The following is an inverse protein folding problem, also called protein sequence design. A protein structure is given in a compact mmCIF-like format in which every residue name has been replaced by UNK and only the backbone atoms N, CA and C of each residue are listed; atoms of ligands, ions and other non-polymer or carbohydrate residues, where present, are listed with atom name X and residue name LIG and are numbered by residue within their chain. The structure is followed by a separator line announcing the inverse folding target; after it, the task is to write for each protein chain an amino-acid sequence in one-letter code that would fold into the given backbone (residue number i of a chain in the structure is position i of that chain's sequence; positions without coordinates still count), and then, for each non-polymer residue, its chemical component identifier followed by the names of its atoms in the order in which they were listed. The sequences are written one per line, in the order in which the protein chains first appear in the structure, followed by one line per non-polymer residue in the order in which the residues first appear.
data_IF_922509173510
#
_entry.id   IF_922509173510
#
_cell.length_a   1.000
_cell.length_b   1.000
_cell.length_c   1.000
_cell.angle_alpha   90.00
_cell.angle_beta   90.00
_cell.angle_gamma   90.00
#
_symmetry.space_group_name_H-M   'P 1'
#
loop_
_entity.id
_entity.type
_entity.pdbx_description
1 polymer ?
#
# COMPACT_ATOMS: atom_id res chain seq x y z
N UNK A 1 -8.10 -34.07 31.16
CA UNK A 1 -7.37 -33.13 31.28
C UNK A 1 -8.87 -32.07 31.38
N UNK A 2 -9.48 -31.59 32.03
CA UNK A 2 -10.83 -31.36 31.93
C UNK A 2 -10.87 -29.80 30.94
N UNK A 3 -11.97 -29.22 30.43
CA UNK A 3 -11.88 -28.27 29.33
C UNK A 3 -11.58 -27.17 30.60
N UNK A 4 -10.80 -26.47 30.53
CA UNK A 4 -11.10 -25.19 31.67
C UNK A 4 -12.24 -24.22 30.77
N UNK A 5 -13.58 -24.33 31.63
CA UNK A 5 -14.29 -23.13 31.26
C UNK A 5 -14.02 -22.28 31.23
N UNK A 6 -14.18 -21.24 29.60
CA UNK A 6 -14.29 -20.15 29.30
C UNK A 6 -15.05 -19.35 29.98
N UNK A 7 -14.51 -17.92 30.33
CA UNK A 7 -15.40 -16.96 30.95
C UNK A 7 -16.19 -16.14 29.90
N UNK A 8 -17.22 -16.06 29.60
CA UNK A 8 -17.52 -14.62 28.70
C UNK A 8 -18.68 -13.65 29.22
N UNK A 9 -18.46 -12.48 28.50
CA UNK A 9 -18.91 -11.39 29.49
C UNK A 9 -18.51 -10.15 29.56
N UNK A 10 -18.91 -9.10 30.20
CA UNK A 10 -17.93 -7.59 30.09
C UNK A 10 -16.41 -7.90 31.01
N UNK A 11 -15.76 -6.69 30.70
CA UNK A 11 -14.90 -6.83 31.89
C UNK A 11 -14.04 -4.90 31.84
N UNK A 12 -13.59 -4.88 33.04
CA UNK A 12 -13.07 -3.32 33.04
C UNK A 12 -11.77 -3.28 33.50
N UNK A 13 -11.05 -2.45 32.80
CA UNK A 13 -9.52 -2.10 33.20
C UNK A 13 -9.73 -0.60 33.72
N UNK A 14 -9.20 -1.04 35.17
CA UNK A 14 -9.27 0.17 35.94
C UNK A 14 -7.79 1.08 36.28
N UNK A 15 -7.39 2.60 36.04
CA UNK A 15 -6.50 2.98 36.70
C UNK A 15 -6.83 3.28 38.02
N UNK A 16 -5.97 2.86 39.07
CA UNK A 16 -6.27 3.03 40.57
C UNK A 16 -5.99 4.39 41.34
N UNK A 17 -4.95 5.01 40.25
CA UNK A 17 -4.73 6.34 40.65
C UNK A 17 -5.22 7.61 39.95
N UNK A 18 -5.97 7.25 38.50
CA UNK A 18 -6.81 7.99 38.00
C UNK A 18 -8.15 8.46 38.09
N UNK A 19 -8.88 6.71 38.58
CA UNK A 19 -9.73 6.34 38.51
C UNK A 19 -10.49 6.27 37.32
N UNK A 20 -9.82 6.51 36.23
CA UNK A 20 -10.69 6.24 34.79
C UNK A 20 -10.24 4.63 34.35
N UNK A 21 -11.30 4.28 34.02
CA UNK A 21 -11.83 3.41 33.15
C UNK A 21 -11.61 2.74 31.77
N UNK A 22 -11.57 1.69 31.38
CA UNK A 22 -11.61 0.81 29.84
C UNK A 22 -12.55 -0.20 30.15
N UNK A 23 -14.07 -0.33 29.58
CA UNK A 23 -14.96 -1.31 29.41
C UNK A 23 -14.89 -2.01 27.91
N UNK A 24 -15.00 -3.43 27.75
CA UNK A 24 -15.27 -4.26 26.71
C UNK A 24 -15.49 -5.39 27.08
N UNK A 25 -15.98 -6.34 25.63
CA UNK A 25 -16.31 -8.14 26.13
C UNK A 25 -15.44 -8.75 25.31
N UNK A 26 -15.66 -9.68 26.08
CA UNK A 26 -14.94 -11.05 25.14
C UNK A 26 -15.64 -12.55 25.53
N UNK A 27 -15.76 -13.28 24.82
CA UNK A 27 -16.52 -15.13 24.85
C UNK A 27 -14.99 -15.40 25.98
N UNK A 28 -13.84 -14.93 25.75
CA UNK A 28 -12.88 -15.61 26.57
C UNK A 28 -12.23 -14.48 27.44
N UNK A 29 -12.73 -14.28 28.21
CA UNK A 29 -12.00 -12.94 28.57
C UNK A 29 -10.44 -12.86 29.70
N UNK A 30 -10.13 -14.24 29.81
CA UNK A 30 -8.53 -15.02 30.45
C UNK A 30 -8.07 -14.28 29.03
N UNK A 31 -8.28 -15.16 28.24
CA UNK A 31 -7.67 -14.86 26.73
C UNK A 31 -7.41 -13.14 26.29
N UNK A 32 -8.28 -12.74 26.37
CA UNK A 32 -8.55 -11.35 26.44
C UNK A 32 -7.59 -10.50 27.08
N UNK A 33 -7.76 -10.43 28.53
CA UNK A 33 -6.32 -9.98 29.59
C UNK A 33 -4.95 -10.17 29.05
N UNK A 34 -4.73 -11.02 28.35
CA UNK A 34 -3.45 -11.50 28.33
C UNK A 34 -2.74 -11.07 27.14
N UNK A 35 -4.06 -10.69 25.78
CA UNK A 35 -3.96 -9.86 24.78
C UNK A 35 -3.68 -8.43 25.26
N UNK A 36 -4.36 -7.57 25.81
CA UNK A 36 -4.50 -6.60 26.54
C UNK A 36 -3.02 -6.27 27.36
N UNK A 37 -2.59 -6.75 27.99
CA UNK A 37 -1.53 -6.54 29.09
C UNK A 37 -0.08 -6.96 27.76
N UNK A 38 -0.29 -7.97 26.51
CA UNK A 38 1.03 -8.21 25.60
C UNK A 38 0.58 -6.84 24.95
N UNK A 39 -0.01 -6.03 24.41
CA UNK A 39 -0.28 -4.99 23.57
C UNK A 39 0.24 -3.93 24.45
N UNK A 40 -0.44 -3.52 25.56
CA UNK A 40 0.08 -2.66 26.35
C UNK A 40 1.73 -2.07 26.70
N UNK A 41 2.28 -3.77 27.01
CA UNK A 41 3.74 -4.10 27.48
C UNK A 41 4.53 -3.61 26.22
N UNK A 42 4.04 -3.89 24.89
CA UNK A 42 4.80 -4.09 23.22
C UNK A 42 4.12 -2.43 23.02
N UNK A 43 3.88 -1.61 23.30
CA UNK A 43 3.71 -0.20 23.05
C UNK A 43 2.57 -0.23 21.57
N UNK A 44 1.48 -1.33 21.51
CA UNK A 44 1.08 -1.74 20.10
C UNK A 44 -0.76 -1.77 20.33
N UNK A 45 -1.20 -1.11 22.01
CA UNK A 45 -2.36 -1.30 22.02
C UNK A 45 -3.42 -0.78 21.23
N UNK A 46 -4.94 -0.63 21.05
CA UNK A 46 -5.72 -0.42 19.88
C UNK A 46 -6.24 0.73 20.71
N UNK A 47 -6.24 1.16 22.01
CA UNK A 47 -7.09 2.28 22.61
C UNK A 47 -5.62 3.56 22.89
N UNK A 48 -5.11 4.38 22.18
CA UNK A 48 -3.96 5.00 22.46
C UNK A 48 -4.35 5.97 23.69
N UNK A 49 -5.08 6.39 24.13
CA UNK A 49 -5.46 7.01 25.59
C UNK A 49 -5.57 5.51 26.72
N UNK A 50 -5.51 4.62 26.59
CA UNK A 50 -5.43 3.34 27.86
C UNK A 50 -3.39 3.35 27.14
N UNK A 51 -3.33 3.02 26.62
CA UNK A 51 -1.61 3.17 26.04
C UNK A 51 -0.55 4.29 26.74
N UNK A 52 -1.09 5.34 26.29
CA UNK A 52 -0.46 6.51 26.92
C UNK A 52 -0.60 6.43 28.97
N UNK A 53 -1.32 5.90 29.14
CA UNK A 53 -1.43 6.10 30.77
C UNK A 53 -0.78 4.91 31.03
N UNK A 54 -0.98 3.99 30.35
CA UNK A 54 -0.28 2.41 30.64
C UNK A 54 1.25 2.73 30.91
N UNK A 55 1.77 3.44 30.02
CA UNK A 55 3.26 4.26 30.03
C UNK A 55 3.90 5.12 31.13
N UNK A 56 2.46 5.87 31.41
CA UNK A 56 2.98 6.87 32.17
C UNK A 56 3.03 6.30 33.88
N UNK A 57 1.70 5.46 33.62
CA UNK A 57 1.81 5.14 35.46
C UNK A 57 2.31 3.87 35.50
N UNK A 58 2.56 2.86 34.84
CA UNK A 58 2.94 1.55 34.75
C UNK A 58 2.03 0.39 35.23
N UNK A 59 2.18 -0.68 34.71
CA UNK A 59 1.28 -1.82 35.09
C UNK A 59 0.55 -1.98 36.23
N UNK A 60 1.46 -1.54 37.08
CA UNK A 60 1.25 -2.73 38.44
C UNK A 60 -0.11 -1.42 39.31
N UNK A 61 -0.45 0.17 38.49
CA UNK A 61 -1.44 0.93 38.64
C UNK A 61 -2.62 0.37 37.90
N UNK A 62 -2.82 -0.67 37.23
CA UNK A 62 -3.70 -1.23 37.00
C UNK A 62 -4.69 -1.90 37.29
N UNK A 63 -5.79 -2.33 37.53
CA UNK A 63 -6.51 -3.52 37.85
C UNK A 63 -7.33 -4.00 36.80
N UNK A 64 -7.78 -5.45 36.79
CA UNK A 64 -8.55 -6.07 35.92
C UNK A 64 -9.78 -6.80 36.64
N UNK A 65 -10.63 -6.75 36.15
CA UNK A 65 -12.33 -7.02 36.81
C UNK A 65 -13.12 -7.42 35.65
N UNK A 66 -14.04 -8.62 36.15
CA UNK A 66 -15.74 -9.02 35.46
C UNK A 66 -16.63 -8.22 36.32
N UNK A 67 -16.96 -7.79 35.29
CA UNK A 67 -18.36 -6.70 36.32
C UNK A 67 -19.68 -7.65 35.40
N UNK A 68 -19.85 -8.23 34.16
CA UNK A 68 -20.92 -9.43 33.67
C UNK A 68 -20.27 -10.37 33.47
N UNK A 69 -20.88 -11.65 33.86
CA UNK A 69 -20.84 -13.05 33.27
C UNK A 69 -22.10 -12.66 32.08
N UNK A 70 -21.85 -13.26 30.72
CA UNK A 70 -22.85 -13.41 30.03
C UNK A 70 -22.75 -14.90 29.44
N UNK A 71 -23.63 -15.48 29.42
CA UNK A 71 -23.79 -16.83 29.43
C UNK A 71 -24.00 -17.00 27.76
N UNK A 72 -25.06 -16.34 27.05
CA UNK A 72 -25.22 -16.70 25.67
C UNK A 72 -24.28 -15.17 25.27
N UNK A 73 -23.39 -15.59 24.61
CA UNK A 73 -22.20 -14.77 23.95
C UNK A 73 -22.50 -13.92 22.53
N UNK A 74 -23.73 -14.38 22.17
CA UNK A 74 -24.48 -13.31 21.19
C UNK A 74 -25.27 -11.94 21.91
N UNK A 75 -25.32 -11.60 23.12
CA UNK A 75 -25.43 -10.63 23.84
C UNK A 75 -24.47 -10.11 23.96
N UNK A 76 -23.18 -10.04 24.11
CA UNK A 76 -21.63 -9.88 24.32
C UNK A 76 -22.16 -8.46 24.19
N UNK A 77 -22.37 -7.92 22.79
CA UNK A 77 -22.38 -6.57 22.17
C UNK A 77 -23.29 -5.78 23.18
N UNK A 78 -24.84 -6.61 22.86
CA UNK A 78 -25.77 -5.37 23.50
C UNK A 78 -25.24 -5.47 25.12
N UNK A 79 -24.95 -5.82 25.73
CA UNK A 79 -24.35 -5.82 27.21
C UNK A 79 -23.01 -5.04 27.14
N UNK A 80 -22.51 -5.01 26.41
CA UNK A 80 -20.96 -4.03 26.18
C UNK A 80 -21.93 -2.87 26.20
N UNK A 81 -22.78 -2.72 25.17
CA UNK A 81 -22.86 -1.11 25.10
C UNK A 81 -24.15 -0.57 25.72
N UNK A 82 -24.55 -1.51 26.85
CA UNK A 82 -25.53 -1.33 28.08
C UNK A 82 -24.40 -0.69 29.18
N UNK A 83 -23.09 -1.46 29.45
CA UNK A 83 -21.87 -0.81 30.19
C UNK A 83 -21.80 0.89 29.71
N UNK A 84 -21.76 0.71 28.60
CA UNK A 84 -20.96 1.99 27.97
C UNK A 84 -21.92 3.38 28.26
N UNK A 85 -22.82 2.67 27.82
CA UNK A 85 -24.41 4.06 28.40
C UNK A 85 -23.96 3.88 29.74
N UNK A 86 -23.97 3.43 30.59
CA UNK A 86 -24.01 3.19 31.94
C UNK A 86 -22.57 4.18 32.94
N UNK A 87 -21.78 3.63 32.42
CA UNK A 87 -20.69 4.43 32.88
C UNK A 87 -19.75 5.20 32.23
N UNK A 88 -20.00 5.51 31.11
CA UNK A 88 -19.51 6.19 30.45
C UNK A 88 -18.35 6.62 30.11
N UNK A 89 -17.50 5.39 30.20
CA UNK A 89 -15.74 5.23 29.62
C UNK A 89 -15.13 6.01 28.20
N UNK A 90 -16.14 6.52 27.38
CA UNK A 90 -15.55 7.25 26.47
C UNK A 90 -15.69 8.45 26.58
N UNK A 91 -16.01 9.06 27.88
CA UNK A 91 -15.78 11.11 28.13
C UNK A 91 -14.24 10.90 28.86
N UNK A 92 -14.01 11.82 28.11
CA UNK A 92 -12.25 12.14 28.81
C UNK A 92 -12.07 12.03 30.59
N UNK A 93 -12.40 12.87 31.28
CA UNK A 93 -13.08 12.43 32.10
C UNK A 93 -12.84 11.27 32.80
N UNK A 94 -13.63 10.33 32.23
CA UNK A 94 -13.86 9.20 32.93
C UNK A 94 -13.39 7.60 32.46
N UNK A 95 -12.62 8.02 31.38
CA UNK A 95 -12.37 6.46 31.21
C UNK A 95 -11.79 6.78 30.02
N UNK A 96 -11.13 5.79 28.80
CA UNK A 96 -10.28 4.82 27.82
C UNK A 96 -10.88 4.47 26.92
N UNK A 97 -12.15 4.57 26.57
CA UNK A 97 -13.13 3.59 25.55
C UNK A 97 -12.98 5.11 24.30
N UNK A 98 -12.87 4.80 23.25
CA UNK A 98 -12.70 5.95 22.16
C UNK A 98 -13.96 6.31 21.67
N UNK A 99 -14.66 5.32 21.75
CA UNK A 99 -16.40 5.50 21.09
C UNK A 99 -17.57 5.03 22.31
N UNK A 100 -18.59 5.62 22.10
CA UNK A 100 -19.88 5.44 22.55
C UNK A 100 -20.28 4.19 22.45
N UNK A 101 -19.85 3.50 21.34
CA UNK A 101 -20.92 2.30 20.64
C UNK A 101 -19.94 1.27 20.89
N UNK A 102 -20.26 0.01 21.70
CA UNK A 102 -19.50 -1.12 21.12
C UNK A 102 -19.47 -1.86 20.10
N UNK A 103 -20.06 -1.24 19.05
CA UNK A 103 -20.37 -2.29 17.67
C UNK A 103 -19.00 -1.54 16.77
N UNK A 104 -18.67 -2.32 15.75
CA UNK A 104 -17.96 -1.71 14.65
C UNK A 104 -18.75 -0.45 13.89
N UNK A 105 -17.85 0.45 13.37
CA UNK A 105 -18.67 1.31 12.69
C UNK A 105 -18.14 0.82 11.14
N UNK A 106 -17.74 -0.60 11.08
CA UNK A 106 -17.67 -0.90 9.35
C UNK A 106 -18.76 -1.12 8.85
N UNK A 107 -19.44 -0.61 7.90
CA UNK A 107 -20.59 -0.70 7.47
C UNK A 107 -21.24 1.11 7.93
N UNK A 108 -21.06 1.63 8.59
CA UNK A 108 -21.73 2.69 9.03
C UNK A 108 -21.33 4.07 8.49
N UNK A 109 -22.29 4.98 7.72
CA UNK A 109 -21.88 5.88 7.01
C UNK A 109 -21.77 6.71 7.21
N UNK A 110 -20.33 7.87 7.26
CA UNK A 110 -20.07 8.95 7.82
C UNK A 110 -21.06 9.72 8.25
N UNK A 111 -21.41 10.97 9.02
CA UNK A 111 -21.92 11.88 9.01
C UNK A 111 -21.83 12.64 7.76
N UNK A 112 -23.45 13.33 7.35
CA UNK A 112 -22.57 14.35 6.30
C UNK A 112 -21.76 15.75 6.79
N UNK A 113 -21.43 16.23 7.86
CA UNK A 113 -21.07 17.24 8.47
C UNK A 113 -19.41 16.26 8.25
N UNK A 114 -19.03 15.11 8.68
CA UNK A 114 -17.68 14.81 8.50
C UNK A 114 -17.33 14.37 7.31
N UNK A 115 -18.25 13.99 6.35
CA UNK A 115 -17.95 13.92 4.94
C UNK A 115 -17.49 15.26 3.90
N UNK A 116 -18.60 16.39 4.27
CA UNK A 116 -18.00 17.81 4.06
C UNK A 116 -16.86 18.23 4.26
N UNK A 117 -16.98 17.99 5.64
CA UNK A 117 -15.14 18.25 6.15
C UNK A 117 -14.05 17.87 5.11
N UNK A 118 -14.46 16.48 4.94
CA UNK A 118 -12.94 15.72 4.35
C UNK A 118 -13.10 15.87 2.84
N UNK A 119 -14.56 16.13 2.58
CA UNK A 119 -14.36 17.04 0.97
C UNK A 119 -13.30 18.50 1.24
N UNK A 120 -13.37 19.39 1.87
CA UNK A 120 -13.12 20.17 2.31
C UNK A 120 -11.19 20.15 2.54
N UNK A 121 -11.39 19.32 3.18
CA UNK A 121 -9.48 18.87 3.12
C UNK A 121 -9.09 18.55 1.96
N UNK A 122 -9.64 17.29 0.81
CA UNK A 122 -9.38 16.92 0.17
C UNK A 122 -9.13 18.17 -0.99
N UNK A 123 -10.21 19.30 -1.20
CA UNK A 123 -9.93 20.55 -1.86
C UNK A 123 -8.75 21.09 -1.86
N UNK A 124 -8.83 21.78 -0.47
CA UNK A 124 -7.59 22.42 -0.15
C UNK A 124 -6.05 21.48 -0.32
N UNK A 125 -5.87 20.59 -0.20
CA UNK A 125 -4.58 19.92 -0.78
C UNK A 125 -4.39 19.69 -2.47
N UNK A 126 -5.38 20.76 -3.19
CA UNK A 126 -5.05 20.27 -4.51
C UNK A 126 -4.10 21.32 -4.94
N UNK A 127 -3.20 20.73 -5.88
CA UNK A 127 -1.74 21.65 -6.69
C UNK A 127 -2.54 22.19 -7.88
N UNK A 128 -2.23 23.39 -8.01
CA UNK A 128 -2.33 24.06 -9.49
C UNK A 128 -1.63 23.62 -10.50
N UNK A 129 -1.91 23.24 -11.65
CA UNK A 129 -1.44 22.19 -12.69
C UNK A 129 -1.56 23.04 -14.12
N UNK A 130 -0.20 23.64 -14.97
CA UNK A 130 -1.12 24.19 -16.80
C UNK A 130 -0.84 23.25 -17.39
N UNK A 131 -1.46 23.14 -18.49
CA UNK A 131 -1.66 22.25 -19.44
C UNK A 131 -0.60 22.88 -20.52
N UNK A 132 0.24 21.66 -21.04
CA UNK A 132 1.36 22.36 -21.82
C UNK A 132 1.04 22.55 -23.49
N UNK A 133 -0.08 21.88 -23.08
CA UNK A 133 -0.56 21.99 -25.07
C UNK A 133 -1.22 23.39 -24.96
N UNK A 134 -1.91 23.71 -23.89
CA UNK A 134 -3.25 24.74 -24.09
C UNK A 134 -2.72 26.09 -23.10
N UNK A 135 -2.27 26.01 -22.10
CA UNK A 135 -1.92 26.69 -21.27
C UNK A 135 -2.94 26.95 -19.75
N UNK A 136 -3.79 25.94 -20.41
CA UNK A 136 -5.26 25.99 -18.95
C UNK A 136 -4.34 25.76 -17.74
N UNK A 137 -4.93 26.40 -16.92
CA UNK A 137 -5.05 26.01 -15.45
C UNK A 137 -5.66 25.01 -14.70
N UNK A 138 -5.46 24.16 -14.49
CA UNK A 138 -6.04 23.39 -13.58
C UNK A 138 -5.96 22.71 -11.87
N UNK A 139 -6.87 22.44 -11.08
CA UNK A 139 -6.59 21.78 -9.78
C UNK A 139 -6.64 20.51 -9.62
N UNK A 140 -5.39 20.03 -9.40
CA UNK A 140 -5.82 18.34 -9.45
C UNK A 140 -5.37 17.81 -7.68
N UNK A 141 -5.05 17.04 -7.78
CA UNK A 141 -4.62 15.81 -6.71
C UNK A 141 -3.12 15.78 -6.71
N UNK A 142 -2.30 15.93 -5.79
CA UNK A 142 -1.04 15.76 -5.42
C UNK A 142 -0.48 14.69 -6.15
N UNK A 143 -1.15 13.40 -6.20
CA UNK A 143 -0.48 12.45 -7.21
C UNK A 143 -0.56 12.53 -8.67
N UNK A 144 -1.91 13.19 -9.06
CA UNK A 144 -2.08 13.07 -10.19
C UNK A 144 -1.17 14.43 -10.58
N UNK A 145 -0.73 15.61 -9.84
CA UNK A 145 0.22 16.10 -10.03
C UNK A 145 2.04 16.27 -10.85
N UNK A 146 2.03 15.23 -10.10
CA UNK A 146 3.29 14.43 -10.65
C UNK A 146 3.77 14.12 -12.01
N UNK A 147 2.52 13.46 -12.52
CA UNK A 147 2.68 13.48 -13.94
C UNK A 147 1.41 14.08 -15.10
N UNK A 148 1.21 15.13 -14.65
CA UNK A 148 0.36 15.78 -15.66
C UNK A 148 1.77 16.44 -16.81
N UNK A 149 0.44 16.44 -17.80
CA UNK A 149 1.11 16.85 -18.75
C UNK A 149 -0.24 17.99 -19.58
N UNK A 150 -1.05 17.38 -19.91
CA UNK A 150 -2.27 17.83 -20.72
C UNK A 150 -3.44 17.72 -19.75
N UNK A 151 -4.37 18.78 -19.94
CA UNK A 151 -5.64 18.85 -19.30
C UNK A 151 -6.76 17.96 -19.95
N UNK A 152 -6.80 17.54 -21.46
CA UNK A 152 -7.38 16.41 -21.51
C UNK A 152 -7.10 15.93 -22.38
N UNK A 153 -7.67 14.52 -23.36
CA UNK A 153 -7.59 13.57 -24.10
C UNK A 153 -7.04 14.19 -25.54
N UNK A 154 -7.43 15.28 -25.68
CA UNK A 154 -7.71 16.38 -26.91
C UNK A 154 -6.33 16.95 -27.28
N UNK A 155 -5.88 17.37 -25.90
CA UNK A 155 -4.24 18.25 -26.10
C UNK A 155 -3.81 17.07 -25.73
N UNK A 156 -3.48 16.24 -25.74
CA UNK A 156 -2.52 15.16 -25.00
C UNK A 156 -2.58 14.73 -26.53
N UNK A 157 -3.30 14.26 -27.58
CA UNK A 157 -3.25 13.78 -29.11
C UNK A 157 -3.14 14.96 -29.91
N UNK A 158 -3.35 16.26 -29.09
CA UNK A 158 -2.69 17.59 -30.47
C UNK A 158 -1.15 17.71 -30.13
N UNK A 159 -0.83 17.63 -28.65
CA UNK A 159 0.55 17.33 -28.42
C UNK A 159 1.27 16.46 -29.00
N UNK A 160 1.00 15.25 -29.24
CA UNK A 160 1.42 14.05 -29.87
C UNK A 160 1.69 14.65 -31.75
N UNK A 161 0.46 14.97 -32.14
CA UNK A 161 0.71 15.19 -33.55
C UNK A 161 1.36 16.30 -33.77
N UNK A 162 1.92 17.30 -32.87
CA UNK A 162 2.90 18.18 -33.12
C UNK A 162 4.45 17.75 -32.85
N UNK A 163 4.60 16.80 -31.87
CA UNK A 163 5.67 16.00 -31.71
C UNK A 163 6.01 15.28 -32.75
N UNK A 164 5.16 14.35 -33.36
CA UNK A 164 5.69 13.57 -34.61
C UNK A 164 5.97 14.37 -35.79
N UNK A 165 5.31 15.76 -36.58
CA UNK A 165 5.65 16.42 -37.17
C UNK A 165 6.80 16.87 -37.40
N UNK A 166 7.75 17.04 -36.77
CA UNK A 166 8.96 16.85 -36.16
C UNK A 166 9.86 15.70 -36.19
N UNK A 167 9.23 14.55 -36.31
CA UNK A 167 9.73 13.39 -36.37
C UNK A 167 11.24 13.44 -37.73
N UNK A 168 12.13 12.43 -37.43
CA UNK A 168 13.26 12.73 -38.61
C UNK A 168 13.26 11.01 -39.25
N UNK A 169 13.39 11.51 -40.32
CA UNK A 169 13.17 9.83 -41.07
C UNK A 169 14.69 9.12 -40.69
N UNK A 170 14.80 7.96 -40.56
CA UNK A 170 16.59 6.99 -40.84
C UNK A 170 16.13 5.81 -41.36
N UNK A 171 17.28 5.70 -42.21
CA UNK A 171 17.17 4.02 -42.31
C UNK A 171 17.53 2.98 -41.73
N UNK A 172 16.53 2.17 -42.03
CA UNK A 172 16.77 0.56 -41.11
C UNK A 172 18.06 0.24 -41.27
N UNK A 173 19.41 -0.07 -40.40
CA UNK A 173 20.18 -1.28 -40.61
C UNK A 173 20.63 -2.50 -40.94
N UNK A 174 19.35 -3.39 -41.42
CA UNK A 174 18.71 -4.55 -40.83
C UNK A 174 17.78 -4.92 -42.76
N UNK A 175 17.08 -4.02 -42.96
CA UNK A 175 16.09 -4.27 -44.33
C UNK A 175 15.81 -2.96 -44.94
N UNK A 176 16.64 -2.09 -44.76
CA UNK A 176 17.06 -0.27 -45.52
C UNK A 176 15.70 -0.06 -45.80
N UNK A 177 14.52 -0.38 -44.94
CA UNK A 177 13.10 0.55 -44.72
C UNK A 177 13.19 1.97 -43.75
N UNK A 178 13.11 2.86 -45.03
CA UNK A 178 13.12 4.58 -44.21
C UNK A 178 11.86 3.91 -43.13
N UNK A 179 11.98 4.56 -42.60
CA UNK A 179 10.95 4.91 -40.68
C UNK A 179 10.92 6.37 -39.96
N UNK A 180 10.22 6.63 -39.60
CA UNK A 180 10.10 7.54 -38.73
C UNK A 180 10.20 7.92 -37.30
N UNK A 181 11.15 8.52 -36.29
CA UNK A 181 11.32 8.40 -35.27
C UNK A 181 11.37 9.96 -34.86
N UNK A 182 10.73 9.71 -33.51
CA UNK A 182 11.17 10.92 -32.74
C UNK A 182 13.04 11.48 -32.60
N UNK A 183 13.08 12.77 -32.50
CA UNK A 183 14.82 13.24 -32.07
C UNK A 183 15.09 12.65 -31.25
N UNK A 184 14.25 12.72 -29.82
CA UNK A 184 14.78 12.14 -29.10
C UNK A 184 15.08 10.61 -28.32
N UNK A 185 14.52 10.03 -29.67
CA UNK A 185 15.55 8.57 -30.04
C UNK A 185 16.12 7.93 -31.04
N UNK A 186 16.35 9.22 -31.49
CA UNK A 186 17.77 9.07 -32.89
C UNK A 186 18.68 7.77 -32.11
N UNK A 187 19.15 8.39 -31.19
CA UNK A 187 20.00 7.56 -30.21
C UNK A 187 19.79 5.91 -29.82
N UNK A 188 18.54 5.90 -29.68
CA UNK A 188 18.23 4.44 -29.00
C UNK A 188 17.47 3.42 -30.02
N UNK A 189 16.36 4.22 -30.67
CA UNK A 189 15.95 3.39 -31.73
C UNK A 189 16.30 3.40 -33.66
N UNK A 190 17.45 2.23 -33.65
CA UNK A 190 17.94 2.10 -34.87
C UNK A 190 17.51 1.71 -36.04
N UNK A 191 16.58 0.24 -35.64
CA UNK A 191 15.19 -0.49 -36.75
C UNK A 191 14.37 -0.19 -36.24
N UNK A 192 13.68 -0.82 -37.73
CA UNK A 192 12.02 -0.19 -38.27
C UNK A 192 11.39 -0.81 -37.35
N UNK A 193 11.61 -1.89 -36.89
CA UNK A 193 10.62 -3.03 -35.97
C UNK A 193 11.39 -3.73 -34.94
N UNK A 194 10.46 -4.60 -34.02
CA UNK A 194 11.27 -5.85 -33.00
C UNK A 194 11.81 -6.74 -33.86
N UNK A 195 11.54 -7.29 -35.14
CA UNK A 195 12.31 -8.42 -35.47
C UNK A 195 13.28 -7.63 -36.09
N UNK A 196 13.34 -6.62 -36.72
CA UNK A 196 14.87 -6.31 -37.16
C UNK A 196 15.62 -5.69 -35.99
N UNK A 197 15.10 -5.58 -35.02
CA UNK A 197 16.03 -4.64 -33.79
C UNK A 197 16.59 -6.12 -33.16
N UNK A 198 15.65 -7.18 -33.07
CA UNK A 198 16.68 -8.74 -32.38
C UNK A 198 17.39 -9.41 -33.44
N UNK A 199 17.40 -8.74 -34.90
CA UNK A 199 18.37 -9.40 -36.11
C UNK A 199 19.64 -8.68 -35.81
N UNK A 200 19.62 -7.27 -35.79
CA UNK A 200 20.18 -6.13 -35.13
C UNK A 200 21.41 -6.74 -34.19
N UNK A 201 20.64 -6.81 -32.77
CA UNK A 201 21.31 -7.36 -31.69
C UNK A 201 22.41 -8.40 -31.99
N UNK A 202 21.75 -9.62 -32.66
CA UNK A 202 22.16 -10.91 -32.84
C UNK A 202 23.74 -10.56 -33.63
N UNK A 203 23.38 -9.73 -34.76
CA UNK A 203 24.93 -9.24 -35.49
C UNK A 203 25.80 -8.60 -34.50
N UNK A 204 25.15 -7.42 -33.92
CA UNK A 204 26.10 -6.99 -33.20
C UNK A 204 26.44 -7.15 -31.79
N UNK A 205 26.08 -8.38 -31.38
CA UNK A 205 26.40 -8.22 -29.90
C UNK A 205 26.40 -9.77 -29.65
N UNK A 206 26.67 -10.69 -30.41
CA UNK A 206 26.80 -12.56 -30.37
C UNK A 206 28.11 -12.45 -31.27
N UNK A 207 28.86 -14.13 -30.62
CA UNK A 207 30.10 -13.82 -30.81
C UNK A 207 31.20 -13.68 -30.43
N UNK A 208 32.42 -13.87 -31.14
CA UNK A 208 33.71 -13.00 -30.09
C UNK A 208 33.98 -11.83 -30.66
N UNK A 209 33.22 -11.27 -31.69
CA UNK A 209 33.53 -10.01 -31.88
C UNK A 209 32.43 -8.36 -30.90
N UNK A 210 31.87 -9.25 -30.01
CA UNK A 210 30.85 -8.54 -29.27
C UNK A 210 31.37 -7.44 -28.38
N UNK A 211 31.60 -6.34 -28.13
CA UNK A 211 32.55 -5.55 -27.40
C UNK A 211 32.59 -5.79 -25.72
N UNK A 212 31.53 -6.79 -25.45
CA UNK A 212 31.27 -7.67 -24.21
C UNK A 212 31.29 -8.71 -24.02
N UNK A 213 32.52 -9.45 -24.85
CA UNK A 213 32.42 -10.58 -24.97
C UNK A 213 33.92 -10.77 -23.84
N UNK A 214 33.86 -11.93 -22.81
CA UNK A 214 34.86 -12.10 -22.15
C UNK A 214 35.43 -13.45 -22.35
N UNK A 215 36.04 -13.29 -23.35
CA UNK A 215 36.37 -14.71 -23.79
C UNK A 215 36.57 -16.02 -23.47
N UNK A 216 35.89 -16.43 -22.95
CA UNK A 216 35.32 -17.28 -22.38
C UNK A 216 35.28 -17.28 -20.84
N UNK A 217 35.50 -16.52 -20.35
CA UNK A 217 35.92 -15.81 -18.74
C UNK A 217 34.41 -15.07 -18.13
N UNK A 218 33.55 -16.18 -17.42
CA UNK A 218 32.64 -15.95 -16.65
C UNK A 218 33.02 -16.11 -15.45
N UNK A 219 33.09 -15.47 -14.61
CA UNK A 219 33.33 -14.95 -13.16
C UNK A 219 32.09 -15.33 -12.27
N UNK A 220 31.45 -16.55 -12.58
CA UNK A 220 30.45 -16.36 -10.96
C UNK A 220 31.15 -15.86 -10.10
N UNK A 221 30.19 -14.68 -9.39
CA UNK A 221 30.19 -14.39 -8.22
C UNK A 221 30.07 -15.69 -7.38
N UNK A 222 31.15 -16.20 -6.35
CA UNK A 222 31.00 -16.97 -5.35
C UNK A 222 31.47 -18.55 -6.06
N UNK A 223 33.21 -18.48 -5.90
CA UNK A 223 33.72 -20.07 -5.73
C UNK A 223 33.90 -20.65 -7.19
N UNK A 224 35.11 -20.91 -7.22
CA UNK A 224 36.12 -22.09 -8.38
C UNK A 224 35.32 -21.36 -9.87
N UNK A 225 36.44 -21.10 -10.34
CA UNK A 225 36.83 -21.48 -11.45
C UNK A 225 36.58 -22.11 -12.60
N UNK A 226 35.99 -23.21 -13.38
CA UNK A 226 36.21 -23.58 -14.38
C UNK A 226 36.17 -23.46 -15.82
N UNK A 227 37.21 -24.01 -16.55
CA UNK A 227 37.29 -23.39 -17.93
C UNK A 227 36.21 -24.63 -18.40
N UNK A 228 35.62 -24.18 -19.47
CA UNK A 228 34.13 -25.25 -20.43
C UNK A 228 34.71 -24.61 -21.94
N UNK A 229 35.27 -25.76 -22.89
CA UNK A 229 35.49 -26.02 -24.32
C UNK A 229 33.80 -26.51 -24.38
N UNK A 230 33.40 -25.75 -25.49
CA UNK A 230 31.96 -26.07 -25.94
C UNK A 230 30.86 -26.52 -25.28
N UNK A 231 29.85 -26.09 -25.10
CA UNK A 231 28.44 -26.35 -25.19
C UNK A 231 27.63 -26.10 -26.37
N UNK A 232 27.23 -26.84 -27.10
CA UNK A 232 26.32 -27.06 -28.32
C UNK A 232 24.52 -26.61 -27.97
N UNK A 233 23.72 -26.09 -28.78
CA UNK A 233 22.63 -25.96 -29.00
C UNK A 233 21.79 -25.56 -28.42
N UNK A 234 20.72 -24.52 -27.99
CA UNK A 234 20.05 -25.06 -27.05
C UNK A 234 18.95 -24.41 -25.85
N UNK A 235 18.90 -23.17 -25.92
CA UNK A 235 18.22 -22.53 -25.08
C UNK A 235 17.14 -21.58 -25.01
N UNK A 236 15.87 -22.34 -25.56
CA UNK A 236 14.48 -21.24 -26.06
C UNK A 236 14.20 -20.52 -24.62
N UNK A 237 14.28 -19.52 -25.18
CA UNK A 237 13.75 -18.45 -23.95
C UNK A 237 11.94 -18.04 -24.28
N UNK A 238 10.93 -19.72 -24.14
CA UNK A 238 9.34 -19.36 -23.98
C UNK A 238 9.52 -18.09 -22.50
N UNK A 239 8.98 -17.37 -22.94
CA UNK A 239 8.37 -16.37 -21.89
C UNK A 239 7.45 -15.57 -22.77
N UNK A 240 6.17 -16.49 -22.04
CA UNK A 240 4.45 -15.99 -22.28
C UNK A 240 4.65 -15.06 -21.58
N UNK A 241 3.19 -13.64 -21.66
CA UNK A 241 3.15 -12.78 -21.43
C UNK A 241 1.06 -12.64 -21.74
N UNK A 242 0.13 -13.15 -21.29
CA UNK A 242 -0.73 -12.89 -21.22
C UNK A 242 -1.94 -11.33 -22.27
N UNK A 243 -2.57 -12.27 -23.00
CA UNK A 243 -3.59 -11.13 -23.22
C UNK A 243 -4.85 -11.10 -22.50
N UNK A 244 -4.88 -9.88 -22.19
CA UNK A 244 -6.21 -9.71 -21.69
C UNK A 244 -6.72 -8.61 -22.30
N UNK A 245 -8.12 -8.92 -23.29
CA UNK A 245 -8.90 -8.38 -23.71
C UNK A 245 -10.27 -8.49 -23.35
N UNK A 246 -11.43 -7.77 -22.95
CA UNK A 246 -12.30 -7.48 -23.88
C UNK A 246 -12.60 -6.37 -23.27
#
# INVERSE_FOLDING_TARGET
MGAQESIAGIYLIKNNITNKIYVGSSANIERRWKEHKKSLNAGTHHSPHLQASWDKYGKEAFSFSIIEVVDDVNNLIDREQFWLDELKPYKEDIGYNILPNAYSRRGVPLSEEAKQKMIETKLSKRITVTCVNCGRTERVPKSRAKYYTTCSVECLAELNRRRYSNSVEIECPICHSVFKVKPSQLKKRKCCSRACSAKYRKQKFTGKSNPNYRHGKYVKAVGQTKEVDDFDEGFDRGGGFGSTGK
#
